data_IF_448288237077
#
_entry.id   IF_448288237077
#
_cell.length_a   1.000
_cell.length_b   1.000
_cell.length_c   1.000
_cell.angle_alpha   90.00
_cell.angle_beta   90.00
_cell.angle_gamma   90.00
#
_symmetry.space_group_name_H-M   'P 1'
#
loop_
_entity.id
_entity.type
_entity.pdbx_description
1 polymer ?
#
# COMPACT_ATOMS: atom_id res chain seq x y z
N UNK A 1 17.52 -8.50 -14.77
CA UNK A 1 18.00 -7.07 -14.40
C UNK A 1 17.49 -6.53 -14.58
N UNK A 2 16.25 -5.45 -14.14
CA UNK A 2 15.52 -4.70 -14.36
C UNK A 2 16.21 -3.70 -14.35
N UNK A 3 17.13 -2.67 -15.29
CA UNK A 3 17.66 -1.27 -15.03
C UNK A 3 16.08 -0.39 -15.12
N UNK A 4 15.87 0.43 -14.24
CA UNK A 4 14.91 1.31 -14.24
C UNK A 4 15.62 2.94 -14.51
N UNK A 5 15.38 2.40 -15.91
CA UNK A 5 16.17 3.78 -16.72
C UNK A 5 17.62 3.59 -17.25
N UNK A 6 17.88 3.95 -18.19
CA UNK A 6 19.31 4.27 -18.85
C UNK A 6 20.05 5.00 -17.93
N UNK A 7 21.20 4.44 -17.08
CA UNK A 7 21.78 5.53 -16.51
C UNK A 7 22.38 6.27 -16.95
N UNK A 8 22.62 7.40 -16.69
CA UNK A 8 23.38 8.76 -17.13
C UNK A 8 25.31 8.22 -17.28
N UNK A 9 25.77 8.78 -18.28
CA UNK A 9 27.20 8.78 -18.62
C UNK A 9 27.84 8.71 -17.45
N UNK A 10 27.36 8.75 -16.23
CA UNK A 10 28.38 9.11 -14.63
C UNK A 10 27.70 7.85 -13.91
N UNK A 11 26.75 7.45 -14.21
CA UNK A 11 26.01 6.31 -13.28
C UNK A 11 26.39 4.91 -13.29
N UNK A 12 26.85 4.29 -12.05
CA UNK A 12 27.09 2.97 -12.70
C UNK A 12 25.92 2.28 -11.34
N UNK A 13 25.33 1.43 -11.83
CA UNK A 13 24.49 0.32 -11.22
C UNK A 13 25.24 -1.30 -10.87
N UNK A 14 25.80 -1.36 -9.58
CA UNK A 14 25.99 -2.82 -9.21
C UNK A 14 25.02 -4.22 -8.34
N UNK A 15 24.20 -4.66 -8.76
CA UNK A 15 23.44 -5.60 -8.36
C UNK A 15 24.11 -7.00 -7.91
N UNK A 16 23.99 -7.14 -6.00
CA UNK A 16 24.59 -8.38 -6.36
C UNK A 16 23.84 -9.12 -5.67
N UNK A 17 22.95 -9.86 -6.09
CA UNK A 17 21.89 -10.78 -5.71
C UNK A 17 21.84 -11.99 -7.06
N UNK A 18 21.14 -13.09 -5.59
CA UNK A 18 21.15 -14.42 -6.31
C UNK A 18 19.38 -14.46 -7.06
N UNK A 19 19.13 -14.73 -8.46
CA UNK A 19 18.08 -15.24 -8.99
C UNK A 19 16.71 -16.37 -8.18
N UNK A 20 15.83 -16.01 -8.54
CA UNK A 20 14.76 -17.53 -8.23
C UNK A 20 13.74 -16.56 -7.56
N UNK A 21 12.59 -17.51 -7.84
CA UNK A 21 10.92 -17.48 -7.48
C UNK A 21 10.83 -18.11 -5.93
N UNK A 22 11.54 -18.70 -6.06
CA UNK A 22 10.86 -20.05 -4.24
C UNK A 22 12.50 -19.74 -3.72
N UNK A 23 12.50 -19.50 -1.95
CA UNK A 23 13.94 -19.84 -1.80
C UNK A 23 14.44 -21.18 -1.46
N UNK A 24 13.37 -21.81 -1.34
CA UNK A 24 13.51 -23.46 -1.71
C UNK A 24 14.26 -24.49 -2.78
N UNK A 25 14.39 -23.55 -4.06
CA UNK A 25 14.80 -23.77 -5.02
C UNK A 25 16.45 -23.12 -5.03
N UNK A 26 16.77 -22.44 -4.26
CA UNK A 26 18.15 -21.80 -4.06
C UNK A 26 19.11 -22.92 -3.26
N UNK A 27 20.14 -23.30 -3.95
CA UNK A 27 21.24 -23.82 -3.37
C UNK A 27 21.91 -23.07 -2.12
N UNK A 28 21.50 -23.04 -0.50
CA UNK A 28 21.89 -21.99 0.12
C UNK A 28 23.44 -22.38 0.62
N UNK A 29 24.09 -23.48 0.14
CA UNK A 29 25.17 -23.57 0.59
C UNK A 29 26.27 -23.60 -0.74
N UNK A 30 25.61 -23.38 -1.61
CA UNK A 30 26.82 -22.96 -2.70
C UNK A 30 27.53 -21.92 -2.57
N UNK A 31 28.90 -22.05 -2.63
CA UNK A 31 29.64 -21.11 -1.87
C UNK A 31 29.96 -20.49 -2.95
N UNK A 32 29.90 -20.78 -4.61
CA UNK A 32 29.79 -20.01 -5.20
C UNK A 32 29.03 -18.71 -5.68
N UNK A 33 27.90 -18.98 -5.35
CA UNK A 33 27.07 -18.23 -5.20
C UNK A 33 27.21 -17.12 -3.81
N UNK A 34 27.91 -17.58 -3.01
CA UNK A 34 28.01 -16.89 -1.85
C UNK A 34 29.12 -15.93 -2.26
N UNK A 35 30.19 -16.01 -2.83
CA UNK A 35 31.24 -14.82 -3.39
C UNK A 35 30.44 -14.08 -4.85
N UNK A 36 30.03 -14.94 -5.72
CA UNK A 36 28.79 -13.77 -6.49
C UNK A 36 27.55 -13.17 -6.15
N UNK A 37 27.71 -13.08 -4.97
CA UNK A 37 26.73 -12.26 -4.14
C UNK A 37 26.86 -11.13 -2.63
N UNK A 38 28.31 -11.75 -2.60
CA UNK A 38 29.22 -11.00 -1.42
C UNK A 38 30.49 -10.81 -2.29
N UNK A 39 30.81 -9.32 -2.53
CA UNK A 39 32.11 -8.82 -3.21
C UNK A 39 33.57 -8.74 -1.91
N UNK A 40 32.44 -9.11 -0.25
CA UNK A 40 33.46 -8.64 0.50
C UNK A 40 33.69 -10.28 0.95
N UNK A 41 33.10 -11.62 0.58
CA UNK A 41 33.40 -12.82 0.58
C UNK A 41 35.11 -13.24 0.36
N UNK A 42 35.63 -13.61 1.79
CA UNK A 42 37.38 -14.13 1.44
C UNK A 42 38.17 -12.67 1.49
N UNK A 43 37.25 -11.57 1.98
CA UNK A 43 38.37 -10.19 2.42
C UNK A 43 37.48 -9.45 3.94
N UNK A 44 36.58 -9.58 4.14
CA UNK A 44 35.74 -9.04 4.97
C UNK A 44 35.18 -10.01 6.02
N UNK A 45 34.13 -10.82 4.95
CA UNK A 45 33.25 -12.28 5.52
C UNK A 45 34.54 -13.47 5.24
N UNK A 46 34.74 -14.03 5.89
CA UNK A 46 34.68 -15.67 5.98
C UNK A 46 33.81 -16.46 5.82
N UNK A 47 34.34 -17.23 5.40
CA UNK A 47 33.15 -18.67 4.27
C UNK A 47 32.75 -19.31 5.65
N UNK A 48 33.40 -19.33 7.00
CA UNK A 48 32.99 -20.08 7.85
C UNK A 48 32.04 -19.23 9.03
N UNK A 49 32.21 -17.78 8.88
CA UNK A 49 30.98 -17.32 9.64
C UNK A 49 29.54 -17.47 8.63
N UNK A 50 29.78 -17.16 7.42
CA UNK A 50 28.93 -17.48 6.27
C UNK A 50 27.75 -18.81 6.81
N UNK A 51 28.92 -19.28 6.76
CA UNK A 51 28.43 -21.08 6.96
C UNK A 51 27.62 -21.16 8.17
N UNK A 52 28.22 -20.43 9.25
CA UNK A 52 27.46 -20.67 10.66
C UNK A 52 26.04 -19.83 10.33
N UNK A 53 26.10 -18.84 10.17
CA UNK A 53 25.09 -18.11 9.82
C UNK A 53 24.00 -18.98 8.94
N UNK A 54 24.24 -19.62 7.96
CA UNK A 54 23.77 -20.23 7.06
C UNK A 54 23.01 -21.25 7.57
N UNK A 55 23.53 -21.62 8.52
CA UNK A 55 23.27 -22.96 9.71
C UNK A 55 22.31 -22.62 10.69
N UNK A 56 22.66 -21.43 11.09
CA UNK A 56 21.67 -20.72 12.40
C UNK A 56 20.34 -19.86 11.91
N UNK A 57 20.75 -19.05 10.61
CA UNK A 57 19.71 -18.74 10.56
C UNK A 57 18.44 -19.46 9.45
N UNK A 58 17.13 -19.21 9.32
CA UNK A 58 16.52 -19.39 8.84
C UNK A 58 16.74 -19.23 7.13
N UNK A 59 16.06 -20.20 6.21
CA UNK A 59 16.48 -20.33 4.79
C UNK A 59 16.06 -19.15 4.27
N UNK A 60 15.33 -18.72 4.62
CA UNK A 60 14.50 -17.14 4.38
C UNK A 60 15.37 -16.06 4.41
N UNK A 61 15.50 -15.86 6.03
CA UNK A 61 16.85 -15.18 6.29
C UNK A 61 18.23 -14.91 5.73
N UNK A 62 18.53 -16.15 5.57
CA UNK A 62 19.86 -16.18 5.33
C UNK A 62 20.05 -15.97 3.68
N UNK A 63 18.85 -15.99 2.77
CA UNK A 63 18.80 -15.44 1.62
C UNK A 63 18.48 -14.39 1.01
N UNK A 64 17.90 -14.16 2.06
CA UNK A 64 17.54 -12.31 2.12
C UNK A 64 18.66 -11.21 2.41
N UNK A 65 19.66 -11.58 3.78
CA UNK A 65 20.41 -11.20 4.50
C UNK A 65 22.00 -11.56 3.55
N UNK A 66 22.77 -12.57 3.14
CA UNK A 66 23.48 -12.84 2.43
C UNK A 66 23.88 -12.93 0.92
N UNK A 67 22.32 -13.24 0.38
CA UNK A 67 22.20 -13.45 -0.73
C UNK A 67 21.53 -12.37 -2.24
N UNK A 68 21.05 -11.53 -0.83
CA UNK A 68 20.37 -10.60 -1.34
C UNK A 68 18.88 -10.81 -2.31
N UNK A 69 18.64 -12.20 -1.72
CA UNK A 69 17.65 -12.80 -2.52
C UNK A 69 16.04 -11.57 -2.42
N UNK A 70 15.13 -11.52 -2.85
CA UNK A 70 13.97 -10.85 -3.15
C UNK A 70 13.04 -11.44 -3.47
N UNK A 71 12.70 -12.48 -2.43
CA UNK A 71 11.04 -12.70 -2.38
C UNK A 71 9.79 -11.75 -3.48
N UNK A 72 9.77 -12.53 -4.62
CA UNK A 72 8.69 -11.98 -5.39
C UNK A 72 7.30 -11.44 -4.81
N UNK A 73 6.77 -13.01 -3.86
CA UNK A 73 5.64 -13.02 -3.13
C UNK A 73 5.89 -11.86 -2.10
N UNK A 74 6.41 -11.17 -1.82
CA UNK A 74 6.50 -10.35 -0.51
C UNK A 74 6.18 -8.86 -1.30
N UNK A 75 6.42 -8.44 -2.75
CA UNK A 75 5.82 -7.27 -3.11
C UNK A 75 4.14 -7.40 -3.75
N UNK A 76 3.66 -8.73 -3.93
CA UNK A 76 2.48 -8.79 -4.14
C UNK A 76 0.98 -9.51 -3.53
N UNK A 77 1.74 -9.88 -2.11
CA UNK A 77 0.88 -10.48 -1.92
C UNK A 77 0.54 -10.12 0.20
N UNK A 78 1.63 -9.65 0.51
CA UNK A 78 2.02 -9.50 1.98
C UNK A 78 0.93 -8.06 2.29
N UNK A 79 0.91 -7.00 1.27
CA UNK A 79 0.54 -5.90 1.32
C UNK A 79 -1.03 -5.56 1.27
N UNK A 80 -2.30 -6.77 0.27
CA UNK A 80 -3.18 -6.50 -0.21
C UNK A 80 -3.97 -6.88 1.11
N UNK A 81 -5.02 -6.23 1.44
CA UNK A 81 -5.84 -6.41 2.94
C UNK A 81 -6.65 -6.97 2.23
N UNK A 82 -7.15 -7.27 0.83
CA UNK A 82 -8.04 -8.18 -0.09
C UNK A 82 -7.63 -8.87 -0.93
N UNK A 83 -8.37 -10.20 -1.62
CA UNK A 83 -8.15 -10.76 -1.79
C UNK A 83 -7.86 -10.72 -3.40
N UNK A 84 -7.47 -10.41 -4.26
CA UNK A 84 -7.78 -9.22 -5.54
C UNK A 84 -8.49 -10.22 -6.66
N UNK A 85 -9.05 -11.89 -6.42
CA UNK A 85 -9.57 -12.19 -7.50
C UNK A 85 -11.40 -12.59 -6.50
N UNK A 86 -11.07 -12.31 -5.27
CA UNK A 86 -12.51 -11.60 -4.81
C UNK A 86 -13.01 -10.32 -4.86
N UNK A 87 -11.76 -9.59 -5.07
CA UNK A 87 -11.93 -8.15 -5.11
C UNK A 87 -12.41 -7.79 -6.86
N UNK A 88 -11.88 -8.45 -7.77
CA UNK A 88 -12.24 -8.43 -8.94
C UNK A 88 -13.55 -8.90 -9.51
N UNK A 89 -14.60 -10.03 -8.50
CA UNK A 89 -15.41 -11.00 -8.80
C UNK A 89 -16.57 -10.10 -8.48
N UNK A 90 -16.13 -8.64 -7.36
CA UNK A 90 -17.13 -7.58 -7.10
C UNK A 90 -16.99 -6.45 -7.93
N UNK A 91 -16.66 -6.19 -9.02
CA UNK A 91 -16.76 -5.42 -10.11
C UNK A 91 -17.94 -5.31 -11.37
N UNK A 92 -18.61 -4.24 -10.97
CA UNK A 92 -19.88 -4.06 -11.82
C UNK A 92 -19.89 -2.90 -12.38
N UNK A 93 -20.17 -2.74 -13.77
CA UNK A 93 -20.59 -1.52 -14.63
C UNK A 93 -21.76 -0.80 -14.29
N UNK A 94 -22.43 -2.11 -13.73
CA UNK A 94 -24.35 -0.94 -13.44
C UNK A 94 -24.29 -0.02 -12.97
N UNK A 95 -25.28 0.52 -13.25
CA UNK A 95 -25.41 2.06 -12.79
C UNK A 95 -25.69 2.51 -11.46
N UNK A 96 -25.11 3.31 -10.97
CA UNK A 96 -25.60 3.63 -9.06
C UNK A 96 -26.57 3.06 -8.73
N UNK A 97 -26.96 2.45 -8.29
CA UNK A 97 -28.35 1.92 -7.42
C UNK A 97 -28.95 3.19 -6.85
N UNK A 98 -30.34 3.97 -6.92
CA UNK A 98 -30.45 4.08 -5.52
C UNK A 98 -30.77 3.48 -3.97
N UNK A 99 -30.21 4.30 -3.22
CA UNK A 99 -29.76 4.15 -1.74
C UNK A 99 -29.34 4.87 -0.73
N UNK A 100 -29.11 4.58 0.32
CA UNK A 100 -28.19 5.45 1.13
C UNK A 100 -26.59 5.62 0.87
N UNK A 101 -26.33 7.11 0.71
CA UNK A 101 -25.14 7.50 0.10
C UNK A 101 -24.95 7.93 1.60
N UNK A 102 -23.28 7.36 1.88
CA UNK A 102 -22.31 8.16 2.20
C UNK A 102 -20.92 8.55 1.46
N UNK A 103 -20.07 8.77 1.98
CA UNK A 103 -18.72 9.16 1.56
C UNK A 103 -17.38 8.87 2.58
N UNK A 104 -16.74 8.37 2.09
CA UNK A 104 -15.59 8.07 2.67
C UNK A 104 -13.73 9.17 2.18
N UNK A 105 -13.49 9.21 3.20
CA UNK A 105 -12.08 10.40 2.72
C UNK A 105 -11.12 9.60 3.73
N UNK A 106 -10.09 9.09 3.20
CA UNK A 106 -8.61 8.46 3.97
C UNK A 106 -7.63 9.26 3.42
N UNK A 107 -6.55 9.51 4.64
CA UNK A 107 -5.40 10.05 4.24
C UNK A 107 -4.60 9.17 3.92
N UNK A 108 -3.47 8.81 3.37
CA UNK A 108 -2.18 7.91 3.37
C UNK A 108 -1.52 8.16 4.64
N UNK A 109 -0.53 7.25 5.30
CA UNK A 109 -0.17 7.16 6.68
C UNK A 109 0.68 8.78 6.85
N UNK A 110 1.70 8.51 5.48
CA UNK A 110 2.77 9.85 5.83
C UNK A 110 2.19 11.21 5.27
N UNK A 111 0.55 11.32 5.24
CA UNK A 111 -0.23 12.70 4.49
C UNK A 111 0.07 12.96 3.07
N UNK A 112 0.79 12.87 2.65
CA UNK A 112 0.90 12.77 0.82
C UNK A 112 -0.23 12.95 0.14
N UNK A 113 -0.58 11.72 0.23
CA UNK A 113 -2.51 11.59 -0.42
C UNK A 113 -3.37 11.77 0.32
N UNK A 114 -4.65 11.90 -0.58
CA UNK A 114 -6.35 12.14 0.05
C UNK A 114 -6.85 10.88 -1.24
N UNK A 115 -7.43 10.37 -0.91
CA UNK A 115 -8.72 9.25 -1.13
C UNK A 115 -10.29 9.83 -1.24
N UNK A 116 -10.93 9.79 -2.33
CA UNK A 116 -12.03 10.52 -1.75
C UNK A 116 -13.43 8.82 -2.64
N UNK A 117 -13.87 8.47 -1.28
CA UNK A 117 -15.14 7.63 -2.22
C UNK A 117 -15.99 7.27 -1.58
N UNK A 118 -16.71 6.99 -2.66
CA UNK A 118 -18.62 7.24 -2.52
C UNK A 118 -19.18 5.32 -2.30
N UNK A 119 -20.08 5.09 -0.92
CA UNK A 119 -20.90 4.03 -0.88
C UNK A 119 -22.07 4.13 -1.24
N UNK A 120 -22.90 3.80 -1.05
CA UNK A 120 -24.39 3.52 -1.47
C UNK A 120 -24.77 2.30 -1.22
N UNK A 121 -25.80 2.00 -0.34
CA UNK A 121 -26.41 1.03 0.46
C UNK A 121 -28.07 1.00 -0.38
N UNK A 122 -28.52 0.14 -1.52
CA UNK A 122 -29.64 -0.18 -1.86
C UNK A 122 -30.63 -0.52 -0.54
N UNK A 123 -31.90 -0.55 -0.93
CA UNK A 123 -32.67 -1.38 -0.06
C UNK A 123 -32.83 -2.87 0.14
N UNK A 124 -32.70 -3.43 -1.09
CA UNK A 124 -32.42 -4.99 -1.90
C UNK A 124 -31.14 -4.54 -2.87
N UNK A 125 -29.96 -5.78 -2.12
CA UNK A 125 -28.90 -6.02 -2.37
C UNK A 125 -27.94 -5.85 -2.20
N UNK A 126 -26.51 -5.86 -1.98
CA UNK A 126 -25.19 -5.35 -1.48
C UNK A 126 -25.32 -3.81 -1.75
N UNK A 127 -24.05 -3.48 -0.90
CA UNK A 127 -23.68 -2.36 -0.80
C UNK A 127 -22.56 -1.61 -2.36
N UNK A 128 -22.62 -0.53 -2.77
CA UNK A 128 -21.95 -0.52 -3.94
C UNK A 128 -20.88 0.41 -3.65
N UNK A 129 -19.62 0.32 -3.85
CA UNK A 129 -18.82 1.47 -3.53
C UNK A 129 -17.78 1.71 -4.62
N UNK A 130 -17.30 3.17 -4.62
CA UNK A 130 -16.72 3.21 -5.49
C UNK A 130 -15.50 4.47 -5.21
N UNK A 131 -14.38 4.61 -6.17
CA UNK A 131 -13.45 5.64 -5.89
C UNK A 131 -13.76 6.53 -6.71
N UNK A 132 -14.14 7.98 -6.15
CA UNK A 132 -14.56 9.14 -6.96
C UNK A 132 -13.10 10.06 -7.17
N UNK A 133 -12.38 10.14 -6.38
CA UNK A 133 -10.84 11.14 -6.87
C UNK A 133 -9.74 10.38 -5.78
N UNK A 134 -8.78 10.81 -6.34
CA UNK A 134 -7.82 11.06 -5.70
C UNK A 134 -6.53 11.68 -5.91
N UNK A 135 -6.24 12.54 -5.02
CA UNK A 135 -5.26 13.29 -5.31
C UNK A 135 -4.15 13.81 -4.28
N UNK A 136 -2.77 14.25 -4.58
CA UNK A 136 -2.12 14.94 -3.68
C UNK A 136 -2.39 15.85 -2.92
N UNK A 137 -2.22 15.78 -1.56
CA UNK A 137 -2.28 16.82 -0.59
C UNK A 137 -1.69 17.92 -0.73
N UNK A 138 -0.48 17.86 -0.95
CA UNK A 138 0.61 19.23 -1.44
C UNK A 138 -0.47 20.32 -2.55
N UNK A 139 -1.18 19.98 -3.29
CA UNK A 139 -2.39 20.59 -3.87
C UNK A 139 -3.37 21.76 -3.28
N UNK A 140 -3.35 20.93 -2.20
CA UNK A 140 -4.55 21.39 -0.79
C UNK A 140 -5.89 20.86 -0.98
N UNK A 141 -6.56 21.17 0.06
CA UNK A 141 -7.85 20.23 0.18
C UNK A 141 -9.51 21.20 -0.13
N UNK A 142 -8.71 22.13 -0.95
CA UNK A 142 -10.14 23.02 -1.11
C UNK A 142 -11.31 22.26 -1.88
N UNK A 143 -10.81 21.25 -2.87
CA UNK A 143 -11.62 20.83 -4.01
C UNK A 143 -12.44 19.25 -3.31
N UNK A 144 -11.88 19.24 -2.12
CA UNK A 144 -12.79 17.63 -1.59
C UNK A 144 -13.80 18.87 -0.56
N UNK A 145 -13.31 20.09 0.46
CA UNK A 145 -14.34 20.63 1.23
C UNK A 145 -15.56 21.23 -0.34
N UNK A 146 -15.33 21.77 -1.39
CA UNK A 146 -16.33 22.26 -1.96
C UNK A 146 -17.19 21.30 -2.39
N UNK A 147 -16.04 20.20 -2.86
CA UNK A 147 -16.53 18.55 -3.52
C UNK A 147 -18.29 18.18 -2.05
N UNK A 148 -17.42 18.04 -0.84
CA UNK A 148 -18.07 17.33 0.21
C UNK A 148 -19.57 18.57 0.40
N UNK A 149 -19.41 19.43 0.78
CA UNK A 149 -20.59 20.83 0.77
C UNK A 149 -21.08 20.71 0.00
N UNK A 150 -20.70 20.79 -1.54
CA UNK A 150 -22.16 20.40 -2.02
C UNK A 150 -23.13 19.10 -2.16
N UNK A 151 -22.24 18.08 -1.84
CA UNK A 151 -23.04 16.96 -1.59
C UNK A 151 -23.85 16.56 -0.15
N UNK A 152 -23.44 18.31 0.68
CA UNK A 152 -23.92 17.39 1.83
C UNK A 152 -25.72 16.64 2.10
N UNK A 153 -26.87 17.48 1.38
CA UNK A 153 -27.85 16.96 1.81
C UNK A 153 -28.22 16.02 1.39
N UNK A 154 -27.46 14.95 0.23
CA UNK A 154 -27.70 14.33 -0.55
C UNK A 154 -27.02 12.73 0.45
N UNK A 155 -26.11 12.87 1.77
CA UNK A 155 -25.31 12.03 1.85
C UNK A 155 -25.87 12.08 3.78
N UNK A 156 -25.69 10.46 3.87
CA UNK A 156 -25.99 10.41 4.90
C UNK A 156 -24.87 10.69 6.24
N UNK A 157 -23.85 10.20 5.65
CA UNK A 157 -22.69 10.57 6.27
C UNK A 157 -21.37 10.85 5.38
N UNK A 158 -20.47 11.71 6.23
CA UNK A 158 -18.90 11.29 5.98
C UNK A 158 -17.96 10.34 6.82
N UNK A 159 -17.12 9.59 6.21
CA UNK A 159 -16.07 8.88 7.48
C UNK A 159 -15.17 9.56 6.74
N UNK A 160 -14.31 9.81 8.02
CA UNK A 160 -12.87 10.36 7.49
C UNK A 160 -11.56 9.69 8.43
N UNK A 161 -11.10 9.05 8.09
CA UNK A 161 -9.48 8.23 8.30
C UNK A 161 -8.31 8.72 7.99
N UNK A 162 -7.26 8.74 9.18
CA UNK A 162 -5.90 8.74 8.89
C UNK A 162 -5.26 9.80 9.79
N UNK A 163 -4.37 9.98 9.52
CA UNK A 163 -3.31 10.82 10.83
C UNK A 163 -3.26 11.63 10.48
N UNK A 164 -3.00 12.59 9.67
CA UNK A 164 -2.77 13.37 8.75
C UNK A 164 -3.43 14.40 7.83
N UNK A 165 -3.89 15.48 8.46
CA UNK A 165 -5.14 16.11 7.34
C UNK A 165 -6.27 15.70 7.66
N UNK A 166 -6.45 15.12 8.83
CA UNK A 166 -8.47 14.74 9.54
C UNK A 166 -8.73 16.14 9.90
N UNK A 167 -8.01 16.24 10.72
CA UNK A 167 -8.66 17.74 11.84
C UNK A 167 -8.57 19.12 10.81
N UNK A 168 -7.60 19.14 10.14
CA UNK A 168 -7.97 20.33 9.29
C UNK A 168 -9.49 20.03 7.98
N UNK A 169 -9.65 19.07 7.65
CA UNK A 169 -10.93 18.53 6.48
C UNK A 169 -12.13 18.74 7.37
N UNK A 170 -11.76 17.91 8.49
CA UNK A 170 -12.73 18.39 9.73
C UNK A 170 -13.35 20.13 10.11
N UNK A 171 -12.56 20.60 10.81
CA UNK A 171 -12.48 21.75 10.66
C UNK A 171 -13.37 22.78 9.57
N UNK A 172 -12.81 22.36 8.13
CA UNK A 172 -13.28 23.14 7.52
C UNK A 172 -14.74 22.94 6.81
N UNK A 173 -14.88 20.87 7.22
CA UNK A 173 -16.44 21.35 6.42
C UNK A 173 -17.41 21.39 7.72
N UNK A 174 -17.38 20.94 9.00
CA UNK A 174 -18.26 21.27 10.19
C UNK A 174 -18.88 22.40 9.87
N UNK A 175 -19.07 23.59 9.12
CA UNK A 175 -20.01 24.51 9.13
C UNK A 175 -21.25 24.22 8.42
N UNK A 176 -20.86 23.37 7.29
CA UNK A 176 -21.76 22.64 6.31
C UNK A 176 -22.48 21.48 7.30
N UNK A 177 -21.20 20.30 7.75
CA UNK A 177 -21.83 19.08 8.37
C UNK A 177 -22.17 19.31 9.84
N UNK A 178 -23.12 19.82 10.80
CA UNK A 178 -23.13 20.14 11.80
C UNK A 178 -23.93 19.38 12.51
N UNK A 179 -24.28 18.24 12.20
CA UNK A 179 -24.65 17.58 13.06
C UNK A 179 -23.18 16.61 13.46
N UNK A 180 -23.42 15.85 14.73
CA UNK A 180 -22.38 14.82 14.83
C UNK A 180 -22.28 13.73 14.75
N UNK A 181 -23.39 12.92 13.99
CA UNK A 181 -23.60 11.50 13.45
C UNK A 181 -23.32 11.75 11.93
N UNK A 182 -22.98 13.09 11.31
CA UNK A 182 -22.60 13.85 9.64
C UNK A 182 -21.01 13.24 9.72
N UNK A 183 -20.33 13.37 10.61
CA UNK A 183 -18.51 13.11 10.78
C UNK A 183 -18.66 12.07 11.25
N UNK A 184 -17.86 11.08 11.21
CA UNK A 184 -17.51 10.22 11.78
C UNK A 184 -15.86 9.91 11.22
N UNK A 185 -15.49 9.29 12.43
CA UNK A 185 -14.32 9.24 12.48
C UNK A 185 -13.88 7.61 13.04
N UNK A 186 -12.84 7.06 12.44
CA UNK A 186 -13.26 5.47 13.06
C UNK A 186 -12.18 5.20 13.94
N UNK A 187 -12.28 4.76 14.95
CA UNK A 187 -11.17 3.93 16.09
C UNK A 187 -10.63 2.91 15.80
N UNK A 188 -9.54 2.65 16.05
CA UNK A 188 -8.62 1.75 16.23
C UNK A 188 -9.67 -0.25 16.77
N UNK A 189 -10.82 0.42 17.35
CA UNK A 189 -11.28 -1.03 17.40
C UNK A 189 -12.60 -0.82 16.41
N UNK A 190 -12.84 0.17 15.84
CA UNK A 190 -13.93 -0.66 15.28
C UNK A 190 -12.82 -0.77 13.62
#
# INVERSE_FOLDING_TARGET
TACLGAPGAHDAWHEWSVEGEQVDKIDLEDRAVWYQTNPAMGIRLSEEFAAEECRSMSADGFARERLGWRSPVLTEQSDKALDARAWEACASEAEKPDGKTAYGVKFAADGSTVCLCGAVIPKDGPARVSLIEQQPTGRGLAWLVDWLNERYDRASCVVIDGRNGVDVLVERIRPTWKAKSAVLRPSARD
#
